data_IF_346278093824
#
_entry.id   IF_346278093824
#
_cell.length_a   1.000
_cell.length_b   1.000
_cell.length_c   1.000
_cell.angle_alpha   90.00
_cell.angle_beta   90.00
_cell.angle_gamma   90.00
#
_symmetry.space_group_name_H-M   'P 1'
#
loop_
_entity.id
_entity.type
_entity.pdbx_description
1 polymer ?
#
# COMPACT_ATOMS: atom_id res chain seq x y z
N UNK A 1 10.88 -20.44 23.19
CA UNK A 1 10.57 -20.69 22.09
C UNK A 1 9.71 -18.97 21.53
N UNK A 2 8.56 -18.40 22.44
CA UNK A 2 8.49 -17.10 22.49
C UNK A 2 9.37 -16.07 21.69
N UNK A 3 10.61 -15.99 22.34
CA UNK A 3 11.73 -15.31 21.64
C UNK A 3 11.93 -15.01 20.65
N UNK A 4 11.97 -15.95 19.80
CA UNK A 4 12.01 -15.73 18.00
C UNK A 4 10.79 -15.17 17.47
N UNK A 5 9.99 -15.97 18.06
CA UNK A 5 8.54 -15.05 17.30
C UNK A 5 8.89 -13.45 17.80
N UNK A 6 8.83 -13.27 18.89
CA UNK A 6 8.78 -11.56 19.01
C UNK A 6 9.81 -10.91 18.45
N UNK A 7 10.81 -11.47 18.39
CA UNK A 7 11.75 -11.26 17.41
C UNK A 7 11.80 -10.67 16.24
N UNK A 8 10.89 -11.66 15.57
CA UNK A 8 10.64 -11.58 13.76
C UNK A 8 9.36 -10.72 14.17
N UNK A 9 8.16 -10.49 15.18
CA UNK A 9 6.84 -9.62 14.82
C UNK A 9 7.73 -8.22 15.24
N UNK A 10 8.67 -8.11 15.95
CA UNK A 10 9.62 -6.68 16.08
C UNK A 10 8.27 -6.03 17.30
N UNK A 11 8.30 -4.73 16.75
CA UNK A 11 7.00 -3.93 17.55
C UNK A 11 5.57 -4.18 17.02
N UNK A 12 5.31 -5.23 16.40
CA UNK A 12 3.61 -5.51 16.42
C UNK A 12 3.66 -5.80 17.93
N UNK A 13 2.06 -5.39 17.93
CA UNK A 13 1.10 -5.39 19.09
C UNK A 13 0.88 -7.00 19.02
N UNK A 14 1.39 -7.83 20.07
CA UNK A 14 0.80 -9.31 20.29
C UNK A 14 -0.13 -9.46 20.70
N UNK A 15 -1.31 -10.62 21.02
CA UNK A 15 -2.05 -11.08 21.66
C UNK A 15 -0.91 -11.81 22.41
N UNK A 16 -1.39 -11.25 24.00
CA UNK A 16 -0.96 -12.17 24.91
C UNK A 16 -1.86 -12.74 26.24
N UNK A 17 -2.26 -13.64 25.98
CA UNK A 17 -3.63 -13.86 26.57
C UNK A 17 -3.62 -15.61 26.66
N UNK A 18 -3.51 -16.06 28.01
CA UNK A 18 -3.46 -17.09 28.33
C UNK A 18 -2.09 -17.65 27.92
N UNK A 19 -2.57 -19.31 27.47
CA UNK A 19 -1.44 -19.58 26.34
C UNK A 19 -1.38 -19.33 24.79
N UNK A 20 -1.71 -18.06 24.72
CA UNK A 20 -2.02 -17.49 23.81
C UNK A 20 -0.68 -16.75 23.11
N UNK A 21 0.72 -16.55 22.60
CA UNK A 21 0.99 -15.54 22.15
C UNK A 21 1.24 -15.23 20.43
N UNK A 22 0.25 -14.54 20.15
CA UNK A 22 0.46 -13.95 18.64
C UNK A 22 0.51 -12.99 18.13
N UNK A 23 1.33 -13.07 17.22
CA UNK A 23 1.50 -11.82 16.18
C UNK A 23 -0.18 -11.67 15.60
N UNK A 24 -0.98 -10.96 16.26
CA UNK A 24 -2.83 -10.82 16.24
C UNK A 24 -2.90 -9.67 16.62
N UNK A 25 -3.21 -8.73 16.24
CA UNK A 25 -4.20 -7.54 16.55
C UNK A 25 -5.25 -7.47 16.11
N UNK A 26 -6.20 -6.84 17.36
CA UNK A 26 -7.80 -6.61 16.92
C UNK A 26 -7.68 -4.58 16.55
N UNK A 27 -7.51 -4.35 15.41
CA UNK A 27 -7.70 -3.34 14.95
C UNK A 27 -9.45 -2.66 15.30
N UNK A 28 -9.98 -3.14 14.86
CA UNK A 28 -11.44 -2.94 16.00
C UNK A 28 -11.92 -4.30 16.26
N UNK A 29 -13.12 -3.99 17.16
CA UNK A 29 -13.76 -5.52 17.18
C UNK A 29 -14.19 -6.28 16.39
N UNK A 30 -14.11 -6.28 15.30
CA UNK A 30 -14.72 -7.19 14.31
C UNK A 30 -13.04 -7.00 12.93
N UNK A 31 -12.11 -6.60 13.45
CA UNK A 31 -11.29 -6.69 12.17
C UNK A 31 -10.11 -7.04 12.85
N UNK A 32 -9.26 -8.03 12.74
CA UNK A 32 -8.05 -8.32 13.00
C UNK A 32 -7.14 -8.56 11.95
N UNK A 33 -5.78 -7.96 12.54
CA UNK A 33 -4.27 -7.99 11.38
C UNK A 33 -3.94 -8.84 12.14
N UNK A 34 -2.83 -9.47 11.07
CA UNK A 34 -1.65 -10.89 11.82
C UNK A 34 -1.39 -11.17 10.88
N UNK A 35 0.29 -11.71 11.75
CA UNK A 35 0.98 -12.37 10.73
C UNK A 35 0.63 -13.87 9.87
N UNK A 36 1.23 -14.15 8.66
CA UNK A 36 0.83 -15.43 8.05
C UNK A 36 1.18 -16.09 9.62
N UNK A 37 -0.16 -17.47 9.40
CA UNK A 37 -0.23 -19.00 9.81
C UNK A 37 1.07 -19.80 9.58
N UNK A 38 2.02 -19.97 10.38
CA UNK A 38 2.99 -20.97 9.93
C UNK A 38 2.94 -22.58 10.38
N UNK A 39 3.23 -23.04 9.07
CA UNK A 39 2.95 -24.69 9.42
C UNK A 39 4.26 -25.50 9.91
N UNK A 40 5.00 -26.23 10.73
CA UNK A 40 5.83 -26.99 11.46
C UNK A 40 6.97 -26.18 11.70
N UNK A 41 7.69 -26.32 11.08
CA UNK A 41 9.53 -25.33 11.35
C UNK A 41 9.04 -23.44 11.29
N UNK A 42 7.95 -23.15 10.47
CA UNK A 42 7.95 -22.08 10.49
C UNK A 42 7.19 -21.92 11.43
N UNK A 43 6.43 -22.14 12.10
CA UNK A 43 5.99 -22.39 13.49
C UNK A 43 6.79 -21.42 14.66
N UNK A 44 7.63 -22.09 14.12
CA UNK A 44 9.05 -21.29 15.35
C UNK A 44 9.59 -19.90 15.64
N UNK A 45 9.03 -19.68 14.16
CA UNK A 45 9.56 -17.95 14.29
C UNK A 45 8.25 -17.09 13.29
N UNK A 46 6.73 -18.52 13.30
CA UNK A 46 6.12 -16.91 12.61
C UNK A 46 4.68 -17.51 13.66
N UNK A 47 3.58 -17.39 13.59
CA UNK A 47 2.42 -17.64 14.68
C UNK A 47 1.98 -19.36 13.86
N UNK A 48 1.79 -20.32 15.01
CA UNK A 48 1.90 -21.24 15.06
C UNK A 48 0.27 -21.49 14.46
N UNK A 49 0.23 -22.50 13.52
CA UNK A 49 -1.10 -22.32 12.59
C UNK A 49 -2.24 -22.91 13.73
N UNK A 50 -1.76 -23.78 14.41
CA UNK A 50 -2.82 -24.59 15.54
C UNK A 50 -3.07 -23.72 16.53
N UNK A 51 -2.34 -23.04 16.93
CA UNK A 51 -2.53 -21.49 17.72
C UNK A 51 -3.61 -20.83 17.66
N UNK A 52 -3.21 -20.25 16.15
CA UNK A 52 -4.34 -19.53 15.58
C UNK A 52 -5.44 -20.13 15.40
N UNK A 53 -5.51 -21.23 14.84
CA UNK A 53 -6.78 -21.95 14.31
C UNK A 53 -7.42 -22.31 15.88
N UNK A 54 -6.99 -22.97 16.59
CA UNK A 54 -7.50 -22.91 18.02
C UNK A 54 -8.26 -21.56 18.75
N UNK A 55 -7.11 -20.34 18.67
CA UNK A 55 -7.95 -19.39 19.44
C UNK A 55 -8.90 -19.00 18.27
N UNK A 56 -9.15 -18.73 17.26
CA UNK A 56 -10.39 -17.99 16.30
C UNK A 56 -11.31 -19.16 16.41
N UNK A 57 -11.08 -20.30 16.54
CA UNK A 57 -12.17 -21.53 16.54
C UNK A 57 -12.95 -21.20 18.17
N UNK A 58 -12.26 -21.05 19.16
CA UNK A 58 -12.64 -21.12 20.66
C UNK A 58 -13.15 -19.67 20.62
N UNK A 59 -13.03 -18.40 20.35
CA UNK A 59 -13.23 -17.72 20.25
C UNK A 59 -14.55 -16.89 19.46
N UNK A 60 -14.39 -17.00 18.55
CA UNK A 60 -15.35 -16.88 17.02
C UNK A 60 -15.93 -18.11 16.52
N UNK A 61 -15.60 -19.06 16.77
CA UNK A 61 -16.52 -20.23 16.04
C UNK A 61 -16.64 -20.24 14.65
N UNK A 62 -17.79 -20.13 13.80
CA UNK A 62 -17.54 -20.21 12.33
C UNK A 62 -17.42 -18.82 12.09
N UNK A 63 -17.92 -18.11 13.03
CA UNK A 63 -18.26 -16.30 12.56
C UNK A 63 -16.75 -15.75 12.41
N UNK A 64 -15.52 -16.43 11.39
CA UNK A 64 -14.59 -15.60 11.09
C UNK A 64 -14.31 -15.98 9.39
N UNK A 65 -13.86 -14.65 9.15
CA UNK A 65 -13.23 -14.85 7.62
C UNK A 65 -12.13 -14.44 6.92
N UNK A 66 -11.12 -15.03 6.94
CA UNK A 66 -10.02 -15.30 6.76
C UNK A 66 -9.34 -14.25 5.63
N UNK A 67 -8.77 -13.30 4.94
CA UNK A 67 -8.39 -13.06 4.03
C UNK A 67 -6.55 -13.05 3.74
N UNK A 68 -6.63 -13.83 3.27
CA UNK A 68 -5.09 -14.21 3.02
C UNK A 68 -4.30 -13.57 1.58
N UNK A 69 -4.00 -12.64 1.73
CA UNK A 69 -3.01 -11.54 0.84
C UNK A 69 -1.47 -11.66 0.29
N UNK A 70 -1.50 -13.08 1.25
CA UNK A 70 0.11 -14.26 0.88
C UNK A 70 0.65 -14.60 -0.17
N UNK A 71 -0.17 -15.23 -1.05
CA UNK A 71 -0.14 -15.87 -2.35
C UNK A 71 0.51 -16.68 -1.89
N UNK A 72 0.09 -17.65 -0.53
CA UNK A 72 1.06 -18.87 0.18
C UNK A 72 -0.20 -19.65 0.56
N UNK A 73 -0.47 -20.85 0.23
CA UNK A 73 -1.22 -21.72 1.01
C UNK A 73 -0.95 -22.72 2.41
N UNK A 74 -1.85 -23.18 2.95
CA UNK A 74 -1.17 -23.76 4.23
C UNK A 74 -2.36 -24.62 4.51
N UNK A 75 -2.43 -25.50 5.53
CA UNK A 75 -3.51 -26.40 5.80
C UNK A 75 -4.78 -25.57 6.26
N UNK A 76 -5.90 -25.33 5.77
CA UNK A 76 -7.19 -24.75 5.74
C UNK A 76 -7.93 -25.44 6.39
N UNK A 77 -7.88 -26.64 6.75
CA UNK A 77 -8.71 -27.64 7.54
C UNK A 77 -8.60 -27.55 8.73
N UNK A 78 -7.19 -26.76 9.86
CA UNK A 78 -7.61 -26.33 10.43
C UNK A 78 -8.89 -25.47 11.26
N UNK A 79 -9.11 -24.15 10.13
CA UNK A 79 -9.97 -23.44 10.39
C UNK A 79 -11.61 -23.51 10.03
N UNK A 80 -12.09 -23.62 10.78
CA UNK A 80 -13.56 -23.46 10.59
C UNK A 80 -14.37 -22.61 10.20
N UNK A 81 -13.73 -21.51 10.07
CA UNK A 81 -14.42 -20.26 9.17
C UNK A 81 -13.59 -20.15 8.03
N UNK A 82 -14.03 -19.34 7.31
CA UNK A 82 -13.95 -19.37 6.05
C UNK A 82 -12.72 -18.71 5.55
N UNK A 83 -12.05 -19.40 4.68
CA UNK A 83 -10.79 -18.34 3.72
C UNK A 83 -11.12 -18.17 2.05
N UNK A 84 -10.85 -16.49 2.12
CA UNK A 84 -10.19 -16.22 0.49
C UNK A 84 -8.80 -15.83 0.45
N UNK A 85 -8.42 -16.57 -0.85
CA UNK A 85 -7.14 -16.73 -1.21
C UNK A 85 -6.49 -15.63 -2.53
N UNK A 86 -7.80 -15.40 -2.93
CA UNK A 86 -7.73 -15.13 -4.70
C UNK A 86 -7.53 -13.28 -4.13
N UNK A 87 -6.85 -12.90 -3.29
CA UNK A 87 -7.19 -11.54 -3.49
C UNK A 87 -5.25 -11.06 -3.33
N UNK A 88 -4.22 -11.88 -3.67
CA UNK A 88 -2.86 -11.58 -3.39
C UNK A 88 -2.59 -10.59 -4.39
N UNK A 89 -1.46 -9.83 -4.62
CA UNK A 89 -0.60 -9.30 -5.11
C UNK A 89 1.18 -9.31 -4.41
N UNK A 90 1.75 -9.53 -5.47
CA UNK A 90 3.28 -9.98 -5.64
C UNK A 90 4.22 -8.95 -4.46
N UNK A 91 4.68 -9.36 -3.88
CA UNK A 91 5.61 -8.29 -2.51
C UNK A 91 6.23 -7.78 -3.16
N UNK A 92 5.79 -6.14 -3.05
CA UNK A 92 6.49 -5.21 -3.41
C UNK A 92 5.98 -4.44 -4.69
N UNK A 93 4.84 -4.61 -5.09
CA UNK A 93 3.92 -4.17 -6.26
C UNK A 93 3.11 -3.27 -5.25
N UNK A 94 2.73 -2.19 -6.19
CA UNK A 94 1.62 -1.96 -5.69
C UNK A 94 -0.05 -2.89 -5.70
N UNK A 95 -0.56 -2.67 -4.79
CA UNK A 95 -2.14 -3.27 -4.91
C UNK A 95 -2.62 -2.91 -6.41
N UNK A 96 -3.72 -4.04 -7.02
CA UNK A 96 -4.43 -3.77 -7.87
C UNK A 96 -5.59 -2.99 -7.37
N UNK A 97 -5.87 -1.50 -7.68
CA UNK A 97 -7.20 -1.23 -7.23
C UNK A 97 -8.09 -1.77 -7.46
N UNK A 98 -8.67 -2.67 -8.24
CA UNK A 98 -10.00 -3.33 -8.48
C UNK A 98 -9.74 -4.29 -7.01
N UNK A 99 -9.08 -5.18 -7.10
CA UNK A 99 -8.50 -6.01 -5.51
C UNK A 99 -8.91 -5.46 -4.20
N UNK A 100 -8.50 -4.07 -4.47
CA UNK A 100 -9.05 -3.84 -3.15
C UNK A 100 -10.29 -3.16 -3.18
N UNK A 101 -10.55 -2.75 -4.08
CA UNK A 101 -12.63 -2.68 -3.84
C UNK A 101 -13.48 -3.89 -3.78
N UNK A 102 -12.67 -4.56 -4.31
CA UNK A 102 -13.37 -6.26 -4.14
C UNK A 102 -13.33 -6.80 -2.72
N UNK A 103 -11.79 -6.98 -2.29
CA UNK A 103 -11.96 -7.17 -0.70
C UNK A 103 -12.67 -6.37 0.00
N UNK A 104 -12.90 -4.49 -0.35
CA UNK A 104 -13.60 -4.00 1.01
C UNK A 104 -15.20 -4.39 0.87
N UNK A 105 -15.78 -4.46 -0.58
CA UNK A 105 -16.93 -4.81 -0.68
C UNK A 105 -17.67 -6.28 -0.01
N UNK A 106 -16.51 -7.31 -0.16
CA UNK A 106 -16.62 -8.40 0.58
C UNK A 106 -16.77 -8.46 1.92
N UNK A 107 -15.41 -7.29 2.63
CA UNK A 107 -15.53 -7.43 3.86
C UNK A 107 -16.65 -6.76 4.39
N UNK A 108 -17.30 -5.75 3.57
CA UNK A 108 -18.69 -5.10 4.28
C UNK A 108 -19.49 -5.75 4.40
N UNK A 109 -20.05 -7.04 3.53
CA UNK A 109 -21.12 -7.84 3.00
C UNK A 109 -21.05 -9.02 4.24
N UNK A 110 -19.93 -8.92 4.67
CA UNK A 110 -19.54 -9.88 5.42
C UNK A 110 -20.31 -9.12 6.84
N UNK A 111 -19.43 -8.25 6.87
CA UNK A 111 -19.71 -7.64 8.46
C UNK A 111 -21.05 -7.14 8.44
N UNK A 112 -21.47 -7.00 7.69
CA UNK A 112 -23.60 -6.88 7.55
C UNK A 112 -24.19 -7.76 7.76
N UNK A 113 -23.21 -8.94 6.99
CA UNK A 113 -24.79 -10.18 6.94
C UNK A 113 -24.80 -10.70 8.60
N UNK A 114 -24.24 -10.24 9.37
CA UNK A 114 -24.34 -11.02 10.78
C UNK A 114 -23.41 -10.49 12.19
N UNK A 115 -24.28 -9.67 12.96
CA UNK A 115 -23.60 -8.90 14.08
C UNK A 115 -22.37 -9.38 14.44
N UNK A 116 -22.17 -10.94 14.69
CA UNK A 116 -20.91 -11.44 15.31
C UNK A 116 -19.56 -12.27 14.18
N UNK A 117 -19.64 -11.82 12.76
CA UNK A 117 -19.05 -12.13 12.19
C UNK A 117 -17.70 -11.44 12.71
N UNK A 118 -16.60 -11.37 12.36
CA UNK A 118 -15.26 -10.84 12.75
C UNK A 118 -14.12 -11.17 10.94
N UNK A 119 -14.03 -10.00 10.49
CA UNK A 119 -13.04 -10.47 9.57
C UNK A 119 -11.15 -10.54 10.14
N UNK A 120 -10.13 -11.26 9.28
CA UNK A 120 -8.97 -11.27 9.83
C UNK A 120 -8.12 -11.52 8.63
N UNK A 121 -7.48 -10.21 8.41
CA UNK A 121 -6.51 -9.99 7.30
C UNK A 121 -5.19 -10.27 7.66
N UNK A 122 -4.59 -10.98 6.61
CA UNK A 122 -3.06 -11.53 7.06
C UNK A 122 -2.24 -11.47 5.51
N UNK A 123 -0.80 -11.31 6.08
CA UNK A 123 0.09 -11.78 4.81
C UNK A 123 1.25 -12.03 5.16
N UNK A 124 1.93 -12.04 4.55
CA UNK A 124 3.52 -12.63 5.19
C UNK A 124 3.79 -12.16 6.65
N UNK A 125 4.17 -11.09 6.57
CA UNK A 125 4.83 -10.20 8.09
C UNK A 125 3.28 -9.36 8.77
N UNK A 126 1.81 -9.51 8.08
CA UNK A 126 1.21 -8.62 8.56
C UNK A 126 1.11 -7.19 8.86
N UNK A 127 1.85 -6.40 8.08
CA UNK A 127 2.47 -5.14 8.28
C UNK A 127 1.80 -4.49 6.94
N UNK A 128 2.69 -4.28 5.80
CA UNK A 128 2.13 -3.49 4.32
C UNK A 128 0.83 -4.13 3.67
N UNK A 129 1.05 -4.84 3.41
CA UNK A 129 -0.39 -5.65 2.20
C UNK A 129 -1.40 -5.75 3.29
N UNK A 130 -1.14 -6.17 4.34
CA UNK A 130 -2.54 -6.26 5.50
C UNK A 130 -3.01 -4.17 6.22
N UNK A 131 -2.20 -3.92 6.26
CA UNK A 131 -2.79 -2.44 6.76
C UNK A 131 -3.06 -1.55 5.90
N UNK A 132 -2.86 -2.02 4.31
CA UNK A 132 -3.20 -1.34 2.93
C UNK A 132 -5.08 -2.10 2.83
N UNK A 133 -5.03 -3.11 2.97
CA UNK A 133 -6.43 -3.82 3.01
C UNK A 133 -7.51 -3.00 4.12
N UNK A 134 -6.75 -2.99 5.24
CA UNK A 134 -7.50 -2.60 6.21
C UNK A 134 -7.68 -1.13 6.79
N UNK A 135 -7.05 -0.32 6.12
CA UNK A 135 -7.37 1.53 5.34
C UNK A 135 -7.59 1.57 4.83
N UNK A 136 -7.82 0.99 3.94
CA UNK A 136 -8.91 0.77 2.57
C UNK A 136 -10.58 0.87 3.14
N UNK A 137 -10.27 -0.77 3.84
CA UNK A 137 -12.02 -1.01 4.39
C UNK A 137 -12.19 0.29 5.39
N UNK A 138 -11.48 0.75 6.49
CA UNK A 138 -11.93 2.12 7.28
C UNK A 138 -12.28 3.35 6.34
N UNK A 139 -11.68 3.35 5.62
CA UNK A 139 -12.42 4.56 5.14
C UNK A 139 -13.27 4.14 4.06
N UNK A 140 -13.18 3.02 3.55
CA UNK A 140 -14.81 2.36 2.57
C UNK A 140 -15.90 2.12 3.99
N UNK A 141 -15.71 2.04 4.89
CA UNK A 141 -16.91 2.31 6.06
C UNK A 141 -17.39 3.14 6.09
N UNK A 142 -16.80 4.71 6.39
CA UNK A 142 -17.14 5.87 6.35
C UNK A 142 -16.45 5.99 8.18
N UNK A 143 -15.52 5.31 8.04
CA UNK A 143 -15.23 5.51 9.90
C UNK A 143 -14.01 6.84 9.90
N UNK A 144 -13.28 7.06 8.54
CA UNK A 144 -12.50 8.26 8.16
C UNK A 144 -12.57 8.62 7.27
N UNK A 145 -12.34 9.68 7.08
CA UNK A 145 -12.14 10.79 5.93
C UNK A 145 -11.04 11.25 5.39
N UNK A 146 -9.73 10.68 5.15
CA UNK A 146 -8.56 10.87 5.25
C UNK A 146 -7.69 9.95 5.40
N UNK A 147 -6.84 9.77 4.58
CA UNK A 147 -5.78 8.65 4.68
C UNK A 147 -4.60 9.15 5.80
N UNK A 148 -4.37 10.76 5.82
CA UNK A 148 -3.56 10.84 7.38
C UNK A 148 -3.80 9.87 8.59
N UNK A 149 -5.81 10.01 8.75
CA UNK A 149 -5.62 9.55 9.95
C UNK A 149 -5.84 7.89 9.91
N UNK A 150 -6.67 7.57 9.07
CA UNK A 150 -6.31 6.47 9.10
C UNK A 150 -5.07 5.59 9.24
N UNK A 151 -4.10 5.60 8.77
CA UNK A 151 -3.04 5.91 8.74
C UNK A 151 -2.21 5.62 10.00
N UNK A 152 -2.13 6.59 10.71
CA UNK A 152 -1.95 6.76 11.95
C UNK A 152 -2.90 5.80 13.38
N UNK A 153 -3.88 5.95 12.62
CA UNK A 153 -4.43 5.17 13.34
C UNK A 153 -4.51 3.61 13.92
N UNK A 154 -4.36 2.63 12.25
CA UNK A 154 -4.00 1.69 12.02
C UNK A 154 -2.38 1.50 12.60
N UNK A 155 -1.51 2.49 12.51
CA UNK A 155 0.07 2.78 13.16
C UNK A 155 -0.44 2.22 15.00
N UNK A 156 -1.22 2.97 15.35
CA UNK A 156 -1.33 2.83 16.79
C UNK A 156 -1.84 1.56 17.67
N UNK A 157 -2.95 1.30 16.80
CA UNK A 157 -3.37 -0.12 16.80
C UNK A 157 -2.25 -1.25 16.93
N UNK A 158 -1.49 -1.56 15.56
CA UNK A 158 -0.82 -2.14 15.51
C UNK A 158 0.60 -2.94 16.03
N UNK A 159 1.03 -1.04 16.64
CA UNK A 159 2.27 -1.54 16.38
C UNK A 159 2.58 -0.65 17.70
N UNK A 160 3.60 -0.92 18.85
CA UNK A 160 4.44 -0.35 19.87
C UNK A 160 5.48 0.91 19.36
N UNK A 161 5.18 2.10 19.66
CA UNK A 161 6.08 3.36 19.55
C UNK A 161 5.53 3.58 18.36
N UNK A 162 6.48 5.07 17.87
CA UNK A 162 5.84 6.11 17.47
C UNK A 162 6.40 5.59 15.58
N UNK A 163 5.91 6.49 14.71
CA UNK A 163 6.28 5.94 13.06
C UNK A 163 5.90 5.02 12.86
N UNK A 164 5.35 4.18 12.96
CA UNK A 164 5.25 2.30 12.10
C UNK A 164 3.66 2.28 11.69
N UNK A 165 3.66 2.77 10.81
CA UNK A 165 2.47 1.50 9.93
C UNK A 165 2.60 0.82 8.82
N UNK A 166 1.64 1.34 7.30
CA UNK A 166 1.62 1.29 6.32
C UNK A 166 2.77 2.22 6.00
N UNK A 167 3.98 1.82 5.49
CA UNK A 167 5.06 2.91 5.55
C UNK A 167 5.68 3.01 3.71
N UNK A 168 5.14 1.78 3.29
CA UNK A 168 5.63 2.11 1.51
C UNK A 168 4.68 3.01 0.53
N UNK A 169 5.70 4.23 0.37
CA UNK A 169 5.09 4.81 -0.88
C UNK A 169 4.19 4.73 -1.92
N UNK A 170 4.00 3.32 -2.75
CA UNK A 170 3.35 2.71 -3.09
C UNK A 170 2.01 2.29 -2.56
N UNK A 171 2.32 1.68 -1.36
CA UNK A 171 0.81 1.58 -0.51
C UNK A 171 0.16 2.98 -0.34
N UNK A 172 0.60 3.77 0.11
CA UNK A 172 0.21 4.87 0.74
C UNK A 172 -0.46 6.02 -0.31
N UNK A 173 0.32 5.58 -1.58
CA UNK A 173 -0.58 6.66 -2.79
C UNK A 173 -1.87 5.65 -3.04
N UNK A 174 -1.89 4.32 -3.18
CA UNK A 174 -2.97 3.79 -3.43
C UNK A 174 -3.86 3.36 -2.64
N UNK A 175 -3.98 4.27 -0.93
CA UNK A 175 -4.74 4.27 -0.48
C UNK A 175 -5.30 5.84 -0.43
N UNK A 176 -4.48 6.64 -1.25
CA UNK A 176 -5.16 8.14 -1.18
C UNK A 176 -5.95 7.34 -2.81
N UNK A 177 -5.58 7.05 -3.92
CA UNK A 177 -6.51 6.84 -5.18
C UNK A 177 -7.50 5.81 -4.59
N UNK A 178 -7.66 5.01 -3.78
CA UNK A 178 -8.64 4.40 -3.26
C UNK A 178 -9.71 5.29 -2.61
N UNK A 179 -9.13 5.89 -1.76
CA UNK A 179 -9.90 7.58 -1.01
C UNK A 179 -10.43 8.45 -1.81
N UNK A 180 -9.49 8.44 -3.24
CA UNK A 180 -9.68 9.91 -3.87
C UNK A 180 -11.31 8.98 -4.73
N UNK A 181 -11.37 8.23 -5.17
CA UNK A 181 -12.05 7.30 -5.94
C UNK A 181 -13.64 6.96 -4.84
N UNK A 182 -13.46 7.24 -3.31
CA UNK A 182 -14.61 7.28 -3.15
C UNK A 182 -15.34 8.15 -2.91
N UNK A 183 -14.54 9.22 -3.09
CA UNK A 183 -15.18 11.09 -2.78
C UNK A 183 -15.80 11.22 -4.12
N UNK A 184 -15.65 10.47 -5.16
CA UNK A 184 -15.53 11.11 -6.27
C UNK A 184 -17.29 10.79 -7.08
N UNK A 185 -17.79 12.28 -7.48
CA UNK A 185 -19.17 11.85 -7.98
C UNK A 185 -19.12 11.47 -9.70
N UNK A 186 -17.92 10.91 -9.89
CA UNK A 186 -17.71 10.91 -11.79
C UNK A 186 -17.36 9.67 -11.64
N UNK A 187 -17.63 8.58 -12.40
CA UNK A 187 -16.80 7.41 -13.40
C UNK A 187 -15.30 8.37 -13.61
N UNK A 188 -14.49 7.33 -13.79
CA UNK A 188 -13.31 7.18 -14.12
C UNK A 188 -12.53 6.34 -14.92
N UNK A 189 -12.04 6.03 -15.96
CA UNK A 189 -11.46 5.53 -16.39
C UNK A 189 -9.92 5.77 -16.65
N UNK A 190 -8.86 4.51 -17.25
CA UNK A 190 -6.98 4.53 -17.59
C UNK A 190 -7.16 5.33 -18.73
N UNK A 191 -6.23 6.06 -18.30
CA UNK A 191 -5.69 6.46 -19.85
C UNK A 191 -4.68 5.65 -20.35
N UNK A 192 -4.51 6.00 -21.87
CA UNK A 192 -2.87 5.66 -22.46
C UNK A 192 -2.03 6.68 -22.62
N UNK A 193 -0.51 5.99 -22.11
CA UNK A 193 0.40 7.17 -21.83
C UNK A 193 1.75 6.57 -22.82
N UNK A 194 2.36 7.65 -22.90
CA UNK A 194 3.60 6.91 -22.95
C UNK A 194 4.71 7.84 -22.24
N UNK A 195 5.90 6.99 -21.40
CA UNK A 195 6.88 8.32 -21.01
C UNK A 195 8.01 8.36 -22.00
N UNK A 196 8.08 9.64 -22.33
CA UNK A 196 9.14 10.56 -23.26
C UNK A 196 10.51 10.67 -22.19
N UNK A 197 10.95 10.90 -21.16
CA UNK A 197 12.29 11.01 -20.52
C UNK A 197 11.90 10.44 -18.79
N UNK A 198 12.86 10.01 -17.90
CA UNK A 198 12.60 9.79 -16.83
C UNK A 198 13.85 11.01 -16.40
N UNK A 199 13.97 11.95 -15.49
CA UNK A 199 14.96 12.69 -15.31
C UNK A 199 15.44 12.56 -14.09
N UNK A 200 16.50 12.80 -13.66
CA UNK A 200 16.94 12.41 -11.84
C UNK A 200 17.56 13.53 -11.58
N UNK A 201 17.44 14.65 -10.09
CA UNK A 201 17.68 15.52 -9.66
C UNK A 201 18.32 15.21 -8.49
N UNK A 202 19.72 16.16 -8.29
CA UNK A 202 20.07 16.01 -7.17
C UNK A 202 21.78 14.82 -7.20
N UNK A 203 22.48 15.06 -6.06
CA UNK A 203 23.60 14.36 -6.39
C UNK A 203 23.75 12.78 -7.10
N UNK A 204 24.75 12.76 -8.20
CA UNK A 204 24.78 10.86 -8.46
C UNK A 204 24.92 10.08 -7.17
N UNK A 205 23.85 9.11 -7.00
CA UNK A 205 23.76 8.54 -5.62
C UNK A 205 25.09 7.46 -5.89
N UNK A 206 25.90 7.10 -4.74
CA UNK A 206 27.10 6.52 -4.05
C UNK A 206 26.79 4.87 -4.67
N UNK A 207 26.51 4.46 -5.59
CA UNK A 207 25.93 2.98 -5.71
C UNK A 207 27.05 1.64 -5.47
N UNK A 208 27.78 1.73 -6.67
CA UNK A 208 28.71 0.76 -6.85
C UNK A 208 30.17 1.30 -5.47
N UNK A 209 30.85 0.09 -5.87
CA UNK A 209 32.41 0.36 -4.99
C UNK A 209 33.26 1.60 -4.85
N UNK A 210 32.85 1.87 -5.98
CA UNK A 210 33.56 3.27 -6.60
C UNK A 210 32.93 4.30 -6.37
N UNK A 211 31.80 4.17 -6.00
CA UNK A 211 30.62 5.43 -5.77
C UNK A 211 30.35 5.89 -7.01
N UNK A 212 30.09 5.19 -7.91
CA UNK A 212 29.62 5.50 -9.11
C UNK A 212 27.93 4.90 -9.64
N UNK A 213 27.40 5.53 -10.02
CA UNK A 213 26.04 4.86 -10.38
C UNK A 213 25.80 5.02 -11.94
N UNK A 214 25.18 3.96 -12.49
CA UNK A 214 24.59 3.91 -14.08
C UNK A 214 23.58 3.19 -14.20
N UNK A 215 22.38 4.28 -14.12
CA UNK A 215 21.38 3.94 -13.51
C UNK A 215 20.89 3.49 -14.99
N UNK A 216 19.47 2.86 -14.96
CA UNK A 216 18.81 2.39 -15.71
C UNK A 216 17.23 1.62 -15.56
N UNK A 217 16.77 1.83 -16.28
CA UNK A 217 15.09 1.69 -16.13
C UNK A 217 14.40 0.62 -16.52
N UNK A 218 13.86 -0.45 -15.78
CA UNK A 218 12.58 -1.14 -16.37
C UNK A 218 11.20 -1.08 -15.97
N UNK A 219 10.57 -1.35 -17.10
CA UNK A 219 8.91 -0.51 -16.94
C UNK A 219 8.11 -2.02 -16.67
N UNK A 220 6.99 -2.27 -15.93
CA UNK A 220 6.40 -3.54 -15.57
C UNK A 220 5.36 -2.77 -15.90
N UNK A 221 4.30 -3.69 -16.63
CA UNK A 221 2.74 -4.01 -16.10
C UNK A 221 2.35 -4.55 -14.97
N UNK A 222 2.12 -4.01 -13.92
CA UNK A 222 1.54 -4.47 -12.13
C UNK A 222 0.55 -5.94 -12.95
N UNK A 223 -0.49 -5.49 -13.35
CA UNK A 223 -1.78 -6.88 -13.85
C UNK A 223 -1.23 -7.99 -14.56
N UNK A 224 -0.10 -7.71 -15.33
CA UNK A 224 0.25 -9.14 -15.83
C UNK A 224 1.56 -9.64 -15.26
N UNK A 225 2.36 -8.97 -14.62
CA UNK A 225 3.55 -8.94 -14.11
C UNK A 225 4.73 -8.83 -15.37
N UNK A 226 4.63 -8.65 -16.24
CA UNK A 226 5.24 -8.51 -17.61
C UNK A 226 6.07 -7.48 -17.25
N UNK A 227 7.65 -7.47 -17.89
CA UNK A 227 9.03 -6.25 -18.29
C UNK A 227 8.06 -5.91 -19.80
N UNK A 228 7.65 -4.77 -19.92
CA UNK A 228 7.39 -4.12 -21.11
C UNK A 228 8.71 -3.74 -22.06
N UNK A 229 9.60 -3.46 -20.89
CA UNK A 229 10.70 -2.26 -21.67
C UNK A 229 11.87 -2.48 -20.58
N UNK A 230 13.13 -2.43 -21.17
CA UNK A 230 14.49 -2.49 -20.42
C UNK A 230 15.35 -0.93 -20.54
N UNK A 231 15.45 0.06 -20.27
CA UNK A 231 17.39 0.91 -20.82
C UNK A 231 18.22 0.17 -20.74
N UNK A 232 18.35 -0.68 -20.12
CA UNK A 232 19.74 -1.43 -19.34
C UNK A 232 20.73 -0.87 -20.60
N UNK A 233 20.84 -1.47 -22.24
CA UNK A 233 21.74 -1.47 -22.70
C UNK A 233 22.16 0.09 -23.06
N UNK A 234 21.42 0.88 -23.16
CA UNK A 234 21.75 2.32 -23.23
C UNK A 234 22.11 3.09 -21.68
N UNK A 235 22.44 2.61 -20.49
CA UNK A 235 22.63 3.13 -19.61
C UNK A 235 24.14 3.85 -19.17
N UNK A 236 23.55 4.82 -19.06
CA UNK A 236 25.00 5.96 -18.95
C UNK A 236 25.80 6.17 -17.44
N UNK A 237 26.72 6.83 -17.31
CA UNK A 237 27.19 7.07 -15.63
C UNK A 237 26.39 8.21 -15.43
N UNK A 238 25.59 8.26 -14.40
CA UNK A 238 24.90 9.56 -13.82
C UNK A 238 26.40 10.47 -13.46
N UNK A 239 26.71 11.43 -13.63
CA UNK A 239 27.14 12.41 -13.32
C UNK A 239 27.01 13.76 -13.03
N UNK A 240 27.37 14.30 -12.37
CA UNK A 240 26.74 15.89 -11.55
C UNK A 240 25.49 15.98 -10.90
N UNK A 241 24.55 16.46 -10.94
CA UNK A 241 23.42 16.75 -10.52
C UNK A 241 22.23 16.59 -10.68
N UNK A 242 22.31 15.92 -12.31
CA UNK A 242 21.30 15.79 -12.78
C UNK A 242 21.21 14.60 -13.89
N UNK A 243 20.21 13.92 -14.33
CA UNK A 243 20.54 12.65 -14.94
C UNK A 243 19.29 12.22 -16.19
N UNK A 244 19.25 11.90 -17.54
CA UNK A 244 17.94 11.80 -17.94
C UNK A 244 18.11 10.79 -18.77
N UNK A 245 17.28 9.91 -18.92
CA UNK A 245 17.49 8.65 -19.69
C UNK A 245 15.75 9.12 -20.81
N UNK A 246 16.17 9.34 -21.95
CA UNK A 246 15.28 9.23 -23.02
C UNK A 246 14.72 7.79 -23.90
N UNK A 247 13.79 7.79 -23.89
CA UNK A 247 13.05 6.96 -24.32
C UNK A 247 12.59 6.70 -25.67
N UNK A 248 13.70 6.19 -26.49
CA UNK A 248 13.46 6.14 -27.86
C UNK A 248 12.67 5.34 -28.32
N UNK A 249 11.69 4.51 -27.59
CA UNK A 249 10.91 3.60 -28.13
C UNK A 249 9.30 4.36 -27.67
N UNK A 250 8.03 4.29 -28.20
CA UNK A 250 6.60 4.95 -28.19
C UNK A 250 5.96 3.53 -27.09
N UNK A 251 6.50 3.50 -26.33
CA UNK A 251 5.73 2.24 -25.17
C UNK A 251 4.25 2.96 -25.05
N UNK A 252 3.33 1.69 -25.24
CA UNK A 252 1.50 2.33 -24.75
C UNK A 252 1.47 1.64 -23.25
N UNK A 253 1.47 2.78 -21.93
CA UNK A 253 1.05 2.37 -20.79
C UNK A 253 -0.17 2.78 -20.56
N UNK A 254 -1.14 1.97 -19.76
CA UNK A 254 -2.52 2.13 -19.23
C UNK A 254 -2.27 1.36 -17.57
N UNK A 255 -3.45 1.71 -17.01
CA UNK A 255 -3.57 1.43 -15.35
C UNK A 255 -2.42 1.51 -14.84
N UNK A 256 -2.39 0.00 -14.06
CA UNK A 256 -1.05 0.14 -12.69
C UNK A 256 0.03 -0.35 -13.60
N UNK A 257 0.84 1.14 -13.19
CA UNK A 257 2.55 0.71 -14.21
C UNK A 257 3.32 0.83 -12.74
N UNK A 258 4.80 0.11 -13.14
CA UNK A 258 5.59 0.39 -11.54
C UNK A 258 6.87 0.17 -12.75
N UNK A 259 7.60 1.39 -12.51
CA UNK A 259 8.76 1.67 -12.65
C UNK A 259 9.59 1.04 -12.09
N UNK A 260 10.87 0.39 -12.12
CA UNK A 260 12.32 -0.10 -11.43
C UNK A 260 13.23 0.69 -12.04
N UNK A 261 14.29 1.01 -10.99
CA UNK A 261 15.38 1.94 -11.22
C UNK A 261 16.65 0.83 -10.63
N UNK A 262 17.59 0.75 -11.11
CA UNK A 262 19.08 -0.02 -11.03
C UNK A 262 19.71 0.69 -11.67
N UNK A 263 20.68 0.38 -11.07
CA UNK A 263 22.44 0.69 -11.21
C UNK A 263 23.01 -0.49 -12.05
N UNK A 264 23.55 -0.26 -13.16
CA UNK A 264 24.14 -1.57 -13.63
C UNK A 264 25.59 -1.34 -13.47
N UNK A 265 25.77 -2.76 -12.82
CA UNK A 265 27.51 -3.17 -12.35
C UNK A 265 28.13 -4.03 -12.95
N UNK A 266 29.64 -4.09 -12.67
CA UNK A 266 30.26 -5.40 -13.58
C UNK A 266 30.03 -6.58 -12.65
N UNK A 267 29.58 -6.64 -11.37
CA UNK A 267 29.13 -8.59 -10.95
C UNK A 267 27.66 -8.77 -11.00
N UNK A 268 27.08 -7.28 -10.26
CA UNK A 268 25.72 -7.22 -10.39
C UNK A 268 25.25 -5.78 -10.50
N UNK A 269 23.71 -5.46 -10.92
CA UNK A 269 23.02 -5.03 -11.06
C UNK A 269 22.66 -4.19 -9.20
N UNK A 270 22.45 -3.49 -9.22
CA UNK A 270 22.38 -2.56 -8.07
C UNK A 270 20.93 -2.19 -8.17
N UNK A 271 19.69 -2.83 -6.98
CA UNK A 271 18.69 -2.16 -6.92
C UNK A 271 18.74 -0.37 -6.27
N UNK A 272 18.09 0.79 -7.05
CA UNK A 272 17.93 1.86 -6.22
C UNK A 272 16.52 1.76 -6.19
N UNK A 273 15.78 2.31 -6.64
CA UNK A 273 14.72 2.46 -6.39
C UNK A 273 13.34 2.28 -7.02
N UNK A 274 12.12 2.09 -6.61
CA UNK A 274 10.97 1.73 -7.82
C UNK A 274 9.78 3.02 -7.31
N UNK A 275 9.25 2.95 -8.38
CA UNK A 275 7.82 4.03 -7.96
C UNK A 275 6.52 3.22 -9.07
N UNK A 276 5.76 3.61 -8.29
CA UNK A 276 4.14 2.44 -8.77
C UNK A 276 3.32 3.76 -9.20
N UNK A 277 2.45 4.01 -9.95
CA UNK A 277 1.16 4.85 -10.72
C UNK A 277 0.32 4.43 -11.07
N UNK A 278 -0.82 5.07 -11.23
CA UNK A 278 -2.15 4.27 -12.01
C UNK A 278 -2.61 5.33 -13.41
N UNK A 279 -2.46 5.51 -14.31
CA UNK A 279 -2.82 6.31 -15.36
C UNK A 279 -4.27 6.93 -15.64
N UNK A 280 -5.22 6.21 -14.62
CA UNK A 280 -6.11 6.91 -14.33
C UNK A 280 -5.89 8.49 -14.07
N UNK A 281 -4.93 8.80 -13.12
CA UNK A 281 -4.82 9.75 -11.98
C UNK A 281 -4.25 10.91 -12.32
N UNK A 282 -3.89 11.16 -14.02
CA UNK A 282 -3.08 12.27 -13.82
C UNK A 282 -3.75 12.94 -15.19
N UNK A 283 -4.88 13.90 -15.07
CA UNK A 283 -5.32 14.65 -16.53
C UNK A 283 -4.48 16.09 -16.35
N UNK A 284 -4.06 16.52 -15.56
CA UNK A 284 -3.98 17.97 -15.71
C UNK A 284 -2.27 18.14 -15.29
N UNK A 285 -1.61 17.09 -15.99
CA UNK A 285 -0.39 17.35 -15.63
C UNK A 285 0.34 16.19 -16.98
N UNK A 286 1.39 16.56 -17.37
CA UNK A 286 2.56 16.11 -18.34
C UNK A 286 3.72 15.11 -17.62
N UNK A 287 3.95 15.98 -15.98
CA UNK A 287 5.19 15.42 -15.40
C UNK A 287 4.79 15.61 -14.29
N UNK A 288 5.27 13.86 -13.97
CA UNK A 288 4.94 13.14 -12.68
C UNK A 288 6.65 13.83 -11.23
N UNK A 289 6.18 14.25 -10.69
CA UNK A 289 7.41 14.38 -9.53
C UNK A 289 7.22 13.27 -8.87
N UNK A 290 8.51 13.24 -8.49
CA UNK A 290 8.53 12.52 -7.09
C UNK A 290 10.00 12.44 -6.08
N UNK A 291 9.99 13.01 -5.05
CA UNK A 291 10.84 13.18 -4.25
C UNK A 291 11.37 11.57 -3.24
N UNK A 292 12.29 11.96 -2.46
CA UNK A 292 12.49 10.58 -2.30
C UNK A 292 11.67 10.11 -1.32
N UNK A 293 10.87 11.00 -0.66
CA UNK A 293 9.65 10.45 0.11
C UNK A 293 8.55 9.20 -0.45
N UNK A 294 8.71 9.67 -2.18
CA UNK A 294 7.47 8.80 -2.65
C UNK A 294 8.32 7.61 -3.56
N UNK A 295 9.46 6.82 -3.24
CA UNK A 295 10.22 6.11 -3.52
C UNK A 295 10.08 5.24 -2.96
N UNK A 296 9.93 4.53 -3.64
CA UNK A 296 9.94 2.25 -2.99
C UNK A 296 11.65 1.95 -2.91
N UNK A 297 12.05 1.19 -2.07
CA UNK A 297 11.38 0.81 -0.56
C UNK A 297 11.57 2.01 0.77
N UNK A 298 10.80 2.66 1.27
CA UNK A 298 10.61 3.60 2.08
C UNK A 298 11.71 4.02 3.12
N UNK A 299 12.49 2.68 3.17
CA UNK A 299 14.31 2.99 3.85
C UNK A 299 14.97 4.17 2.66
N UNK A 300 15.02 3.95 1.22
CA UNK A 300 15.55 4.48 1.29
C UNK A 300 16.02 6.24 1.58
N UNK A 301 14.66 6.72 2.11
CA UNK A 301 14.35 7.87 2.76
C UNK A 301 16.07 8.44 3.60
N UNK A 302 15.97 7.02 4.71
CA UNK A 302 17.93 7.33 5.53
C UNK A 302 18.71 6.63 4.30
N UNK A 303 18.74 6.62 3.40
CA UNK A 303 19.84 5.71 2.93
C UNK A 303 20.84 6.69 2.87
N UNK A 304 21.81 6.92 3.52
CA UNK A 304 22.96 7.77 3.06
C UNK A 304 23.66 7.95 1.75
N UNK A 305 23.44 7.22 0.29
CA UNK A 305 24.18 7.09 -0.82
C UNK A 305 23.47 7.68 -1.61
N UNK A 306 21.89 8.53 -1.26
CA UNK A 306 21.06 8.76 -2.03
C UNK A 306 21.11 10.78 -1.40
N UNK A 307 21.56 11.94 -1.98
CA UNK A 307 20.84 13.09 -1.82
C UNK A 307 19.31 13.22 -0.92
N UNK A 308 19.72 14.33 -0.18
CA UNK A 308 18.21 14.33 0.66
C UNK A 308 17.30 15.23 -0.04
N UNK A 309 17.66 15.60 -1.10
CA UNK A 309 16.83 16.59 -2.17
C UNK A 309 17.04 15.93 -3.49
N UNK A 310 17.17 14.59 -3.91
CA UNK A 310 17.18 13.63 -5.20
C UNK A 310 15.45 13.59 -5.34
N UNK A 311 15.59 13.58 -6.64
CA UNK A 311 13.61 14.26 -6.93
C UNK A 311 14.02 12.79 -8.43
N UNK A 312 12.87 12.76 -8.34
CA UNK A 312 12.26 12.06 -10.09
C UNK A 312 11.76 12.88 -10.37
N UNK A 313 11.89 12.90 -12.20
CA UNK A 313 10.45 13.73 -12.88
C UNK A 313 10.63 12.32 -13.80
N UNK A 314 9.18 11.68 -14.05
CA UNK A 314 8.71 11.35 -15.19
C UNK A 314 8.17 11.82 -15.98
N UNK A 315 8.54 12.35 -17.61
CA UNK A 315 7.69 12.75 -18.35
C UNK A 315 7.12 12.18 -19.60
N UNK A 316 5.88 12.26 -19.21
CA UNK A 316 4.67 11.52 -20.24
C UNK A 316 3.63 12.25 -21.37
N UNK A 317 3.61 11.41 -22.09
CA UNK A 317 2.71 11.94 -23.34
C UNK A 317 1.63 10.99 -23.18
N UNK A 318 0.06 11.84 -23.12
CA UNK A 318 -1.36 11.10 -23.21
C UNK A 318 -2.22 11.39 -24.80
N UNK A 319 -3.09 10.74 -24.62
CA UNK A 319 -3.85 10.41 -25.82
C UNK A 319 -4.34 12.47 -26.05
N UNK A 320 -4.35 13.02 -26.47
CA UNK A 320 -5.16 14.39 -26.89
C UNK A 320 -6.21 14.31 -26.68
N UNK A 321 -7.01 12.98 -27.40
CA UNK A 321 -8.06 12.71 -27.84
C UNK A 321 -9.10 12.40 -26.70
N UNK A 322 -8.80 11.34 -25.98
CA UNK A 322 -8.86 10.82 -24.95
C UNK A 322 -9.02 11.29 -23.57
N UNK A 323 -9.56 11.46 -22.77
CA UNK A 323 -9.24 11.84 -21.27
C UNK A 323 -10.25 10.55 -20.36
N UNK A 324 -9.85 10.56 -18.96
CA UNK A 324 -10.23 9.61 -18.27
C UNK A 324 -11.80 9.70 -17.78
N UNK A 325 -12.59 10.78 -18.13
CA UNK A 325 -14.17 10.60 -18.49
C UNK A 325 -14.75 9.75 -19.57
N UNK A 326 -14.09 9.54 -20.67
CA UNK A 326 -14.10 8.60 -21.82
C UNK A 326 -14.34 7.13 -21.13
N UNK A 327 -15.70 6.53 -21.20
CA UNK A 327 -15.79 4.69 -21.20
C UNK A 327 -15.35 4.24 -22.22
N UNK A 328 -14.55 2.61 -22.03
CA UNK A 328 -14.12 2.18 -23.03
C UNK A 328 -14.50 2.09 -24.59
N UNK A 329 -15.54 2.05 -25.03
CA UNK A 329 -16.21 2.35 -26.11
C UNK A 329 -16.58 3.78 -26.95
N UNK A 330 -15.79 5.02 -26.01
CA UNK A 330 -15.67 6.27 -26.11
C UNK A 330 -14.50 6.42 -26.32
N UNK A 331 -13.21 5.78 -26.02
CA UNK A 331 -11.82 6.07 -26.48
C UNK A 331 -11.49 5.58 -28.22
N UNK A 332 -10.53 6.68 -28.66
CA UNK A 332 -10.58 6.60 -29.78
C UNK A 332 -9.44 5.30 -30.11
N UNK A 333 -9.61 5.39 -31.80
CA UNK A 333 -8.93 3.67 -32.62
C UNK A 333 -7.22 3.51 -31.85
N UNK A 334 -6.91 4.21 -31.92
CA UNK A 334 -5.73 4.03 -31.19
C UNK A 334 -5.90 3.76 -29.55
N UNK A 335 -6.61 4.38 -28.59
CA UNK A 335 -6.70 4.11 -27.35
C UNK A 335 -7.17 2.96 -26.95
N UNK A 336 -8.55 2.34 -27.38
CA UNK A 336 -9.42 1.79 -27.40
C UNK A 336 -8.29 0.06 -27.47
N UNK A 337 -8.02 -0.23 -27.83
CA UNK A 337 -7.18 -1.63 -28.24
C UNK A 337 -6.04 -1.89 -27.01
N UNK A 338 -5.57 -0.68 -26.52
CA UNK A 338 -4.60 -1.26 -25.25
C UNK A 338 -5.36 -1.11 -24.02
N UNK A 339 -6.56 -0.43 -24.15
CA UNK A 339 -7.45 -0.04 -22.78
C UNK A 339 -8.66 -1.62 -22.41
N UNK A 340 -8.91 -2.22 -23.82
CA UNK A 340 -9.92 -3.13 -23.42
C UNK A 340 -10.14 -4.14 -22.40
N UNK A 341 -8.81 -4.31 -22.30
CA UNK A 341 -8.43 -5.65 -21.72
C UNK A 341 -8.53 -4.86 -19.97
N UNK A 342 -8.67 -3.86 -19.72
CA UNK A 342 -8.63 -3.75 -18.12
C UNK A 342 -10.69 -2.82 -18.28
N UNK A 343 -11.57 -2.94 -19.23
CA UNK A 343 -12.89 -3.03 -19.24
C UNK A 343 -13.53 -3.41 -17.70
N UNK A 344 -13.54 -4.83 -17.81
CA UNK A 344 -14.07 -5.57 -16.89
C UNK A 344 -13.54 -4.67 -15.16
N UNK A 345 -11.99 -4.89 -14.87
CA UNK A 345 -12.24 -4.34 -13.67
C UNK A 345 -11.80 -2.63 -13.59
N UNK A 346 -12.21 -2.03 -14.44
CA UNK A 346 -12.44 -0.74 -14.15
C UNK A 346 -14.47 -0.28 -14.18
N UNK A 347 -14.84 -0.67 -14.66
CA UNK A 347 -16.18 -1.44 -15.06
C UNK A 347 -16.69 -1.21 -13.58
N UNK A 348 -16.44 -2.56 -13.10
CA UNK A 348 -16.49 -3.09 -11.56
C UNK A 348 -15.87 -1.83 -10.57
N UNK A 349 -15.19 -1.19 -10.50
CA UNK A 349 -14.84 -0.30 -9.55
C UNK A 349 -15.74 0.93 -9.72
N UNK A 350 -16.11 1.47 -11.03
CA UNK A 350 -17.40 2.59 -11.00
C UNK A 350 -18.42 1.92 -10.75
N UNK A 351 -18.67 0.67 -10.78
CA UNK A 351 -20.44 0.07 -10.05
C UNK A 351 -20.01 0.44 -9.04
N UNK A 352 -19.46 -0.38 -7.73
CA UNK A 352 -19.05 0.14 -6.72
C UNK A 352 -18.94 1.05 -6.27
N UNK A 353 -18.43 1.95 -6.79
CA UNK A 353 -18.37 3.46 -6.05
C UNK A 353 -20.02 4.28 -6.90
N UNK A 354 -20.44 4.08 -7.80
CA UNK A 354 -21.90 4.63 -8.36
C UNK A 354 -22.88 4.24 -6.96
N UNK A 355 -22.71 3.03 -6.82
CA UNK A 355 -23.75 2.31 -5.63
C UNK A 355 -23.47 2.44 -4.34
N UNK A 356 -21.60 3.31 -3.94
CA UNK A 356 -21.52 3.39 -2.60
C UNK A 356 -22.23 4.68 -2.08
N UNK A 357 -23.00 4.31 -0.60
CA UNK A 357 -23.25 5.04 0.29
C UNK A 357 -22.48 5.45 1.47
N UNK A 358 -22.07 6.50 1.69
CA UNK A 358 -21.17 6.34 2.84
C UNK A 358 -21.95 6.28 4.23
N UNK A 359 -21.94 5.45 5.15
CA UNK A 359 -22.03 4.85 6.02
C UNK A 359 -22.07 6.39 7.00
N UNK A 360 -22.74 6.49 8.01
CA UNK A 360 -23.03 7.42 8.99
C UNK A 360 -22.18 6.65 9.89
N UNK A 361 -21.79 7.78 11.17
CA UNK A 361 -20.99 7.21 12.28
C UNK A 361 -21.57 6.59 13.18
N UNK A 362 -22.65 6.94 13.63
CA UNK A 362 -23.38 5.63 13.88
C UNK A 362 -23.18 4.13 13.55
N UNK A 363 -23.82 3.97 12.41
CA UNK A 363 -24.08 2.71 11.59
C UNK A 363 -22.54 2.45 11.81
N UNK A 364 -21.15 2.62 11.53
CA UNK A 364 -20.00 2.17 11.05
C UNK A 364 -19.46 2.09 12.49
N UNK A 365 -20.03 3.09 13.63
CA UNK A 365 -19.43 2.43 14.87
C UNK A 365 -20.25 0.96 15.05
N UNK A 366 -21.24 0.79 15.13
CA UNK A 366 -22.33 -0.15 15.40
C UNK A 366 -21.43 -1.65 14.54
N UNK A 367 -20.94 -1.24 12.91
CA UNK A 367 -20.60 -1.90 12.21
C UNK A 367 -19.04 -2.73 12.70
N UNK A 368 -18.02 -1.98 12.97
CA UNK A 368 -16.63 -2.22 13.73
C UNK A 368 -16.59 -2.42 15.06
N UNK A 369 -17.09 -2.09 16.19
CA UNK A 369 -16.76 -1.85 17.45
C UNK A 369 -17.95 -2.64 18.15
N UNK A 370 -19.24 -2.65 17.40
CA UNK A 370 -20.42 -3.14 18.58
C UNK A 370 -20.95 -2.19 19.07
N UNK A 371 -20.77 -1.55 19.81
CA UNK A 371 -20.98 -0.48 20.66
C UNK A 371 -20.20 0.69 20.38
N UNK A 372 -20.67 1.96 20.93
CA UNK A 372 -20.19 3.34 21.17
C UNK A 372 -19.14 3.01 22.15
N UNK A 373 -18.99 2.71 23.13
CA UNK A 373 -18.14 2.66 24.69
C UNK A 373 -16.63 1.61 24.04
N UNK A 374 -16.56 0.93 22.40
CA UNK A 374 -15.60 0.47 22.24
C UNK A 374 -14.71 0.85 21.02
N UNK A 375 -15.88 1.98 20.39
CA UNK A 375 -15.11 2.77 19.22
C UNK A 375 -14.08 3.63 20.10
N UNK A 376 -12.23 3.25 19.96
CA UNK A 376 -11.49 3.95 20.25
C UNK A 376 -10.84 5.26 19.21
N UNK A 377 -11.76 5.23 18.45
CA UNK A 377 -10.98 5.98 17.00
C UNK A 377 -10.99 7.63 17.84
N UNK A 378 -11.32 8.11 18.42
CA UNK A 378 -11.45 9.43 19.10
C UNK A 378 -9.92 9.96 19.92
N UNK A 379 -10.23 8.57 21.00
CA UNK A 379 -9.09 8.78 22.05
C UNK A 379 -8.09 8.46 21.26
N UNK A 380 -7.35 7.74 20.44
CA UNK A 380 -6.15 7.24 19.92
C UNK A 380 -5.97 8.82 18.96
N UNK A 381 -6.73 9.34 18.13
CA UNK A 381 -6.73 10.20 17.20
C UNK A 381 -6.38 11.70 18.59
N UNK A 382 -7.15 11.82 19.40
CA UNK A 382 -6.86 13.18 20.39
C UNK A 382 -4.98 12.97 20.54
N UNK A 383 -4.57 11.66 20.94
CA UNK A 383 -3.18 11.59 21.20
C UNK A 383 -2.30 12.16 20.17
N UNK A 384 -2.28 12.00 18.72
CA UNK A 384 -2.09 12.70 18.03
C UNK A 384 -2.04 14.11 17.80
N UNK A 385 -3.08 14.98 18.21
CA UNK A 385 -2.67 16.13 18.29
C UNK A 385 -1.42 16.55 19.62
N UNK A 386 -1.99 15.73 20.71
CA UNK A 386 -0.87 16.51 21.61
C UNK A 386 0.17 16.34 22.01
N UNK A 387 0.78 15.12 20.76
CA UNK A 387 2.03 14.21 20.64
C UNK A 387 2.59 15.60 19.28
N UNK A 388 1.73 15.96 18.72
CA UNK A 388 2.17 17.29 17.70
C UNK A 388 2.23 18.29 18.23
N UNK A 389 1.21 19.11 19.18
CA UNK A 389 1.48 19.96 20.37
C UNK A 389 2.45 20.27 20.95
N UNK A 390 2.99 18.87 21.81
CA UNK A 390 4.48 18.76 22.65
C UNK A 390 5.42 18.87 21.99
N UNK A 391 5.30 18.22 20.39
CA UNK A 391 6.84 18.53 19.42
C UNK A 391 7.02 19.67 19.21
N UNK A 392 6.10 20.24 18.72
CA UNK A 392 6.13 21.51 18.37
C UNK A 392 6.67 23.05 19.45
N UNK A 393 6.07 22.55 20.59
CA UNK A 393 6.01 23.27 21.96
C UNK A 393 7.81 23.00 22.50
N UNK A 394 8.61 21.90 21.98
CA UNK A 394 10.24 21.43 22.88
C UNK A 394 10.69 21.74 21.47
N UNK A 395 10.50 21.84 20.25
CA UNK A 395 11.32 22.51 19.21
C UNK A 395 11.25 24.08 19.35
N UNK A 396 10.10 24.41 19.80
CA UNK A 396 10.48 26.52 20.06
C UNK A 396 11.20 26.37 21.58
N UNK A 397 11.12 25.58 22.41
CA UNK A 397 11.98 25.81 23.60
C UNK A 397 13.57 25.73 23.18
N UNK A 398 13.61 24.91 21.94
CA UNK A 398 15.45 24.34 21.90
C UNK A 398 15.32 25.43 20.83
N UNK A 399 14.73 25.99 19.93
CA UNK A 399 14.99 27.30 18.98
C UNK A 399 15.44 28.52 20.04
N UNK A 400 14.39 28.36 21.16
CA UNK A 400 14.59 30.02 22.11
C UNK A 400 15.98 30.17 22.80
N UNK A 401 16.74 28.79 23.11
CA UNK A 401 17.99 28.48 23.39
C UNK A 401 18.79 28.43 22.64
N UNK A 402 18.95 28.09 21.79
CA UNK A 402 19.98 29.17 20.34
C UNK A 402 19.96 30.07 20.10
N UNK A 403 19.16 31.50 20.16
CA UNK A 403 18.87 31.95 20.17
C UNK A 403 19.14 32.75 21.22
N UNK A 404 19.30 32.51 22.52
CA UNK A 404 19.81 33.38 23.63
C UNK A 404 21.11 32.70 23.81
N UNK A 405 22.30 31.90 23.17
CA UNK A 405 23.43 31.38 22.95
C UNK A 405 23.85 32.02 21.96
#
# INVERSE_FOLDING_TARGET
MDYLREKVSGKKNRLKQGNFNLDLTYITKRIIAMSMPGEGIQGIYRNPIDQVAQYLNERHKEEYFIFNLSGKNYDESKFKGQIFKDYFWKDHHSPSLNVLFDICLQIHNILKSNFENIVVVHCLAGKGRTGTVICCYLLYSGRFNNVSDVLNYYGKKRFYGEGLSVNQPCQIKYINYFNDLLNMDKRIFPNLIQIKSISFYGNSPQIDINGQCYPYVEIIDVIKDLKLYSTKKQSKKYVGKSHQIIFGNQIPLSADVLIKVKSYGTISDSKMFRLAFNTAFFQNTNKLTYDLNDLDPSQIQKDVRFDKKFRVEVDIEKCKICSDANSFEQKCQICMPHLIQHSMTWNRINEIINRYVKPTEIQTTQLLFKNKEDDDVEAILKDKILEKTNSLCLKAQLLDQQIQS
#
